data_IF_069901098958
#
_entry.id   IF_069901098958
#
_cell.length_a   1.000
_cell.length_b   1.000
_cell.length_c   1.000
_cell.angle_alpha   90.00
_cell.angle_beta   90.00
_cell.angle_gamma   90.00
#
_symmetry.space_group_name_H-M   'P 1'
#
loop_
_entity.id
_entity.type
_entity.pdbx_description
1 polymer ?
#
# COMPACT_ATOMS: atom_id res chain seq x y z
N UNK A 1 2.22 -1.12 -21.61
CA UNK A 1 2.99 -1.44 -20.69
C UNK A 1 3.19 -0.32 -20.18
N UNK A 2 3.10 -0.47 -18.73
CA UNK A 2 3.59 0.50 -17.62
C UNK A 2 5.04 0.91 -17.60
N UNK A 3 5.30 2.20 -17.81
CA UNK A 3 6.34 2.76 -17.75
C UNK A 3 7.22 2.46 -16.52
N UNK A 4 8.62 2.24 -17.27
CA UNK A 4 9.99 1.75 -16.34
C UNK A 4 10.10 2.90 -14.86
N UNK A 5 10.21 2.58 -13.77
CA UNK A 5 9.53 3.27 -12.62
C UNK A 5 11.14 3.82 -12.52
N UNK A 6 10.55 4.79 -12.23
CA UNK A 6 11.93 5.75 -12.16
C UNK A 6 12.53 5.01 -10.72
N UNK A 7 14.41 5.41 -11.38
CA UNK A 7 15.39 4.88 -10.04
C UNK A 7 15.45 6.10 -9.13
N UNK A 8 14.81 5.18 -8.09
CA UNK A 8 14.80 5.96 -6.69
C UNK A 8 16.37 5.68 -5.74
N UNK A 9 16.80 6.60 -4.48
CA UNK A 9 17.92 5.35 -3.26
C UNK A 9 16.93 4.84 -2.85
N UNK A 10 17.35 3.51 -3.22
CA UNK A 10 16.90 2.13 -2.51
C UNK A 10 17.09 3.01 -0.70
N UNK A 11 15.91 2.62 0.42
CA UNK A 11 16.24 2.67 1.52
C UNK A 11 15.61 1.48 2.46
N UNK A 12 15.96 1.15 3.87
CA UNK A 12 15.46 -0.21 4.49
C UNK A 12 14.93 0.59 5.28
N UNK A 13 13.83 -0.02 5.39
CA UNK A 13 13.02 0.64 6.53
C UNK A 13 12.73 -0.96 7.57
N UNK A 14 13.47 -0.99 8.29
CA UNK A 14 13.04 -2.23 9.72
C UNK A 14 13.03 -1.31 11.24
N UNK A 15 12.48 -1.98 12.01
CA UNK A 15 12.25 -1.43 13.63
C UNK A 15 13.57 -1.95 14.05
N UNK A 16 14.03 -0.75 15.13
CA UNK A 16 15.79 -1.14 15.49
C UNK A 16 15.65 -1.31 16.38
N UNK A 17 14.71 -2.19 17.60
CA UNK A 17 14.43 -2.49 18.70
C UNK A 17 15.13 -3.82 19.01
N UNK A 18 15.48 -4.46 19.83
CA UNK A 18 16.41 -5.32 19.76
C UNK A 18 15.42 -6.79 20.46
N UNK A 19 14.10 -6.25 20.37
CA UNK A 19 12.85 -7.38 20.80
C UNK A 19 12.31 -7.41 19.49
N UNK A 20 12.23 -6.75 18.20
CA UNK A 20 11.33 -6.85 16.94
C UNK A 20 12.55 -7.48 16.25
N UNK A 21 13.18 -8.74 16.26
CA UNK A 21 14.16 -9.39 15.69
C UNK A 21 13.14 -9.79 14.28
N UNK A 22 12.10 -10.31 14.36
CA UNK A 22 10.81 -11.34 13.45
C UNK A 22 10.36 -10.33 13.08
N UNK A 23 10.39 -9.00 13.24
CA UNK A 23 9.55 -8.21 12.38
C UNK A 23 10.23 -8.02 10.79
N UNK A 24 9.06 -7.93 10.22
CA UNK A 24 9.36 -7.94 8.89
C UNK A 24 10.42 -6.50 8.33
N UNK A 25 11.11 -6.83 7.27
CA UNK A 25 11.67 -5.49 6.81
C UNK A 25 11.42 -5.40 5.47
N UNK A 26 11.26 -4.30 4.63
CA UNK A 26 10.65 -3.77 3.53
C UNK A 26 11.79 -2.69 3.05
N UNK A 27 12.46 -2.97 2.09
CA UNK A 27 13.03 -2.16 0.75
C UNK A 27 12.21 -1.31 0.26
N UNK A 28 12.15 0.04 -0.16
CA UNK A 28 11.35 0.82 -0.54
C UNK A 28 12.38 1.59 -1.73
N UNK A 29 12.06 2.08 -2.73
CA UNK A 29 12.82 2.94 -4.03
C UNK A 29 13.77 1.79 -4.74
N UNK A 30 14.84 1.90 -5.36
CA UNK A 30 15.33 1.40 -6.86
C UNK A 30 14.27 0.33 -7.58
N UNK A 31 14.85 -0.70 -7.27
CA UNK A 31 14.22 -1.82 -8.11
C UNK A 31 13.11 -2.66 -7.45
N UNK A 32 13.26 -2.00 -5.78
CA UNK A 32 12.56 -3.11 -5.13
C UNK A 32 10.94 -2.40 -5.21
N UNK A 33 10.15 -3.33 -4.95
CA UNK A 33 8.36 -3.72 -4.94
C UNK A 33 7.80 -2.10 -4.51
N UNK A 34 6.62 -1.49 -5.36
CA UNK A 34 6.01 -0.43 -4.66
C UNK A 34 5.32 -0.86 -2.95
N UNK A 35 5.89 -0.06 -2.18
CA UNK A 35 5.36 -0.87 -1.09
C UNK A 35 4.03 0.14 -0.15
N UNK A 36 3.19 -0.99 0.20
CA UNK A 36 1.21 -0.82 0.73
C UNK A 36 2.08 0.06 2.44
N UNK A 37 1.68 1.04 2.54
CA UNK A 37 1.53 1.93 3.66
C UNK A 37 0.32 2.31 4.10
N UNK A 38 -0.56 2.13 5.30
CA UNK A 38 -1.34 2.71 5.86
C UNK A 38 -0.70 3.18 7.54
N UNK A 39 -2.25 3.64 8.07
CA UNK A 39 -1.78 4.77 9.39
C UNK A 39 -2.92 4.29 10.67
N UNK A 40 -2.61 4.02 11.35
CA UNK A 40 -3.29 3.97 12.47
C UNK A 40 -4.64 5.11 13.14
N UNK A 41 -5.42 5.23 13.61
CA UNK A 41 -6.64 6.14 13.87
C UNK A 41 -6.56 5.95 15.51
N UNK A 42 -5.83 4.94 15.71
CA UNK A 42 -6.14 4.80 17.86
C UNK A 42 -5.35 5.72 18.11
N UNK A 43 -5.49 6.36 19.24
CA UNK A 43 -4.49 7.01 20.72
C UNK A 43 -3.27 6.23 20.36
N UNK A 44 -2.15 6.59 20.54
CA UNK A 44 -0.79 5.82 20.45
C UNK A 44 -0.47 5.61 21.92
N UNK A 45 -0.90 6.52 22.86
CA UNK A 45 -0.66 6.13 24.55
C UNK A 45 -1.32 4.77 24.46
N UNK A 46 -2.55 4.59 24.04
CA UNK A 46 -3.09 3.31 24.14
C UNK A 46 -2.48 2.23 23.24
N UNK A 47 -1.41 1.86 23.18
CA UNK A 47 -0.19 0.93 22.59
C UNK A 47 -1.07 -0.35 22.65
N UNK A 48 -1.18 -0.85 23.59
CA UNK A 48 -2.27 -2.16 23.11
C UNK A 48 -3.24 -2.21 22.05
N UNK A 49 -3.94 -1.75 21.97
CA UNK A 49 -4.62 -1.08 20.84
C UNK A 49 -4.40 -0.80 19.74
N UNK A 50 -3.77 0.42 19.58
CA UNK A 50 -2.49 0.45 18.85
C UNK A 50 -2.14 -0.71 18.13
N UNK A 51 -1.31 -1.56 18.37
CA UNK A 51 -0.95 -2.79 18.29
C UNK A 51 -2.46 -3.99 17.77
N UNK A 52 -3.18 -4.26 18.73
CA UNK A 52 -4.24 -4.89 17.79
C UNK A 52 -5.16 -4.43 16.51
N UNK A 53 -4.43 -2.93 16.30
CA UNK A 53 -5.34 -2.03 14.87
C UNK A 53 -3.65 -2.89 13.93
N UNK A 54 -2.41 -2.26 14.54
CA UNK A 54 -1.20 -2.59 13.48
C UNK A 54 -1.70 -3.85 12.89
N UNK A 55 -1.67 -5.20 13.85
CA UNK A 55 -1.85 -6.85 13.35
C UNK A 55 -2.99 -6.59 12.43
N UNK A 56 -3.91 -6.43 13.00
CA UNK A 56 -5.26 -6.27 11.48
C UNK A 56 -4.85 -5.38 10.18
N UNK A 57 -4.04 -4.68 9.97
CA UNK A 57 -3.10 -3.89 9.07
C UNK A 57 -2.78 -4.89 8.60
N UNK A 58 -1.36 -5.26 8.96
CA UNK A 58 -0.47 -6.31 8.66
C UNK A 58 -1.06 -7.62 8.11
N UNK A 59 -2.17 -8.30 8.76
CA UNK A 59 -2.76 -9.00 8.16
C UNK A 59 -3.67 -9.14 6.84
N UNK A 60 -4.10 -7.56 7.03
CA UNK A 60 -4.50 -6.88 5.10
C UNK A 60 -3.64 -7.20 4.08
N UNK A 61 -2.66 -7.32 5.20
CA UNK A 61 -1.29 -6.98 4.20
C UNK A 61 -0.47 -5.77 3.71
N UNK A 62 -0.88 -4.69 4.38
CA UNK A 62 0.08 -3.84 5.43
C UNK A 62 1.29 -3.79 5.11
N UNK A 63 2.27 -3.42 4.71
CA UNK A 63 3.54 -3.67 4.74
C UNK A 63 4.61 -2.54 5.47
N UNK A 64 4.00 -0.97 6.48
CA UNK A 64 4.38 -0.23 6.38
C UNK A 64 3.17 0.45 7.13
N UNK A 65 3.16 0.28 8.76
CA UNK A 65 2.39 1.46 9.46
C UNK A 65 3.00 2.63 10.12
N UNK A 66 2.16 3.41 9.88
CA UNK A 66 2.32 4.89 10.50
C UNK A 66 1.26 4.62 11.54
N UNK A 67 2.30 5.46 12.66
CA UNK A 67 1.27 6.35 14.11
C UNK A 67 1.76 7.59 14.35
N UNK A 68 0.91 8.43 15.03
CA UNK A 68 1.02 9.65 15.22
C UNK A 68 1.85 9.19 16.75
N UNK A 69 2.88 10.57 16.75
CA UNK A 69 3.45 10.52 17.95
C UNK A 69 3.12 12.28 17.96
N UNK A 70 2.07 12.44 18.84
CA UNK A 70 1.79 14.07 19.37
C UNK A 70 1.95 14.50 20.26
N UNK A 71 2.59 13.77 21.63
CA UNK A 71 2.91 14.35 23.10
C UNK A 71 3.63 13.24 23.73
N UNK A 72 4.25 13.19 24.66
CA UNK A 72 4.91 12.03 25.96
C UNK A 72 4.17 11.08 26.26
N UNK A 73 3.10 11.32 26.01
CA UNK A 73 2.29 9.63 26.39
C UNK A 73 2.30 9.52 25.57
N UNK A 74 2.21 9.19 24.04
CA UNK A 74 2.35 8.86 23.02
C UNK A 74 3.75 8.12 22.60
N UNK A 75 4.80 9.51 22.93
CA UNK A 75 6.07 8.86 22.95
C UNK A 75 6.43 7.46 24.00
N UNK A 76 6.14 7.78 24.89
CA UNK A 76 6.13 6.66 26.00
C UNK A 76 6.10 4.93 25.51
N UNK A 77 4.48 5.16 24.71
CA UNK A 77 4.08 4.10 23.82
C UNK A 77 4.86 3.00 22.38
N UNK A 78 5.66 4.25 21.87
CA UNK A 78 6.53 3.82 21.44
C UNK A 78 7.34 2.27 21.35
N UNK A 79 8.24 2.94 22.62
CA UNK A 79 8.81 1.14 22.57
C UNK A 79 8.31 -0.09 22.83
N UNK A 80 6.95 0.07 22.74
CA UNK A 80 6.17 -0.69 23.44
C UNK A 80 5.80 -1.28 21.61
N UNK A 81 5.43 -0.31 20.99
CA UNK A 81 4.91 -0.73 19.65
C UNK A 81 5.48 -1.48 18.70
N UNK A 82 6.87 -0.69 18.41
CA UNK A 82 7.97 -0.72 17.92
C UNK A 82 8.42 -2.58 18.50
N UNK A 83 8.60 -2.70 19.36
CA UNK A 83 9.21 -4.34 19.94
C UNK A 83 8.30 -5.44 19.49
N UNK A 84 6.89 -4.63 19.60
CA UNK A 84 5.93 -5.78 18.93
C UNK A 84 5.13 -6.25 17.96
N UNK A 85 5.83 -4.77 17.02
CA UNK A 85 5.20 -4.46 15.77
C UNK A 85 5.57 -5.44 14.62
N UNK A 86 5.10 -6.22 13.67
CA UNK A 86 5.56 -7.41 12.66
C UNK A 86 5.64 -6.61 11.28
N UNK A 87 5.58 -5.35 11.11
CA UNK A 87 6.07 -4.73 10.02
C UNK A 87 7.01 -3.37 10.88
N UNK A 88 7.12 -2.66 10.12
CA UNK A 88 8.03 -1.36 9.79
C UNK A 88 7.29 -0.59 10.50
N UNK A 89 7.34 0.59 11.77
CA UNK A 89 7.00 1.58 11.99
C UNK A 89 7.18 3.13 11.53
N UNK A 90 6.58 3.75 11.08
CA UNK A 90 6.80 5.44 10.79
C UNK A 90 6.07 5.93 11.91
N UNK A 91 6.91 6.33 12.72
CA UNK A 91 6.67 8.14 13.60
C UNK A 91 6.03 9.37 12.93
N UNK A 92 5.27 9.51 13.10
CA UNK A 92 4.56 10.90 12.39
C UNK A 92 4.64 11.86 13.10
N UNK A 93 5.05 12.82 13.15
CA UNK A 93 5.99 14.22 14.05
C UNK A 93 5.42 15.10 13.17
N UNK A 94 4.89 16.46 13.95
CA UNK A 94 4.39 17.91 13.45
C UNK A 94 5.18 18.47 13.81
N UNK A 95 5.65 19.09 14.78
CA UNK A 95 6.25 19.91 15.52
C UNK A 95 7.22 20.28 16.95
N UNK A 96 7.55 18.64 17.58
CA UNK A 96 7.75 18.66 18.32
C UNK A 96 9.22 17.60 18.73
N UNK A 97 10.00 18.64 18.10
CA UNK A 97 11.54 17.85 18.18
C UNK A 97 11.98 16.28 19.24
N UNK A 98 11.17 16.83 20.68
CA UNK A 98 11.49 15.63 21.30
C UNK A 98 10.79 14.83 21.41
N UNK A 99 9.53 14.88 20.74
CA UNK A 99 8.69 13.24 19.91
C UNK A 99 9.26 13.29 18.88
N UNK A 100 10.20 13.12 17.97
CA UNK A 100 11.37 12.98 17.07
C UNK A 100 12.23 12.03 17.58
N UNK A 101 12.92 12.91 18.71
CA UNK A 101 13.90 12.47 19.51
C UNK A 101 13.58 10.98 20.21
N UNK A 102 12.67 11.04 20.62
CA UNK A 102 11.95 9.65 21.46
C UNK A 102 11.24 8.17 20.77
N UNK A 103 11.18 8.94 19.58
CA UNK A 103 10.98 8.15 18.41
C UNK A 103 11.84 7.37 17.77
N UNK A 104 12.92 8.15 17.17
CA UNK A 104 14.20 7.46 16.86
C UNK A 104 14.99 6.59 18.31
N UNK A 105 14.62 7.24 19.59
CA UNK A 105 15.52 6.27 20.64
C UNK A 105 14.50 5.02 20.40
N UNK A 106 13.24 5.14 20.57
CA UNK A 106 11.91 3.91 20.52
C UNK A 106 12.45 2.68 18.92
N UNK A 107 13.56 3.54 18.13
CA UNK A 107 13.71 2.28 17.08
C UNK A 107 12.98 2.52 15.76
N UNK A 108 11.90 3.43 15.80
CA UNK A 108 11.18 3.18 14.54
C UNK A 108 11.86 3.26 12.93
N UNK A 109 10.84 2.66 12.23
CA UNK A 109 11.89 2.36 10.83
C UNK A 109 12.09 3.52 9.95
N UNK A 110 11.58 4.02 9.57
CA UNK A 110 11.39 5.60 9.89
C UNK A 110 10.64 6.77 10.41
N UNK A 111 11.04 8.25 10.14
CA UNK A 111 10.11 9.49 10.79
C UNK A 111 9.32 10.32 9.74
N UNK A 112 8.56 10.65 10.08
CA UNK A 112 7.96 11.50 9.24
C UNK A 112 8.32 13.06 9.64
N UNK A 113 8.80 14.07 9.40
CA UNK A 113 8.53 15.06 9.90
C UNK A 113 9.32 16.13 8.33
N UNK A 114 8.61 17.24 8.43
CA UNK A 114 9.01 18.54 7.96
C UNK A 114 10.19 19.34 8.73
N UNK A 115 11.34 19.13 8.56
CA UNK A 115 12.28 19.75 9.60
C UNK A 115 12.38 21.13 9.53
N UNK A 116 11.79 22.63 8.82
CA UNK A 116 11.23 23.25 8.52
C UNK A 116 10.26 24.05 9.77
N UNK A 117 9.39 23.04 9.90
CA UNK A 117 8.74 23.30 11.20
C UNK A 117 8.94 23.53 12.52
N UNK A 118 10.41 22.96 12.65
CA UNK A 118 10.96 23.02 13.74
C UNK A 118 11.70 24.22 13.51
N UNK A 119 11.27 25.47 14.02
CA UNK A 119 12.00 26.59 13.73
C UNK A 119 13.59 26.97 14.64
N UNK A 120 13.71 26.12 15.66
CA UNK A 120 15.44 26.16 16.39
C UNK A 120 16.04 25.27 15.30
N UNK A 121 17.05 25.91 14.88
CA UNK A 121 18.31 25.22 13.98
C UNK A 121 18.84 23.95 14.34
N UNK A 122 19.34 24.32 15.67
CA UNK A 122 20.17 23.67 17.16
C UNK A 122 19.02 21.81 17.00
N UNK A 123 17.79 21.87 17.60
CA UNK A 123 17.47 21.26 17.71
C UNK A 123 16.90 20.00 16.56
N UNK A 124 16.53 20.83 15.03
CA UNK A 124 16.49 20.29 13.60
C UNK A 124 17.62 19.72 13.78
N UNK A 125 18.92 19.93 14.08
CA UNK A 125 20.59 19.54 13.79
C UNK A 125 20.40 18.36 14.58
N UNK A 126 20.05 18.56 15.88
CA UNK A 126 19.59 17.15 16.69
C UNK A 126 19.28 15.95 16.59
N UNK A 127 17.56 16.31 16.13
CA UNK A 127 17.09 15.13 15.35
C UNK A 127 17.90 14.50 13.79
N UNK A 128 18.35 15.43 13.55
CA UNK A 128 18.63 14.88 11.64
C UNK A 128 19.84 14.00 12.35
N UNK A 129 20.84 14.72 13.08
CA UNK A 129 21.95 13.68 13.18
C UNK A 129 21.96 12.17 13.95
N UNK A 130 21.26 12.99 15.28
CA UNK A 130 20.19 10.90 15.75
C UNK A 130 19.67 10.20 14.38
N UNK A 131 18.89 10.52 13.59
CA UNK A 131 18.13 9.96 12.48
C UNK A 131 20.03 9.69 11.67
N UNK A 132 20.51 10.12 11.97
CA UNK A 132 21.41 9.72 10.63
C UNK A 132 22.47 8.70 11.00
N UNK A 133 22.86 8.70 12.64
CA UNK A 133 23.67 8.16 13.54
C UNK A 133 22.46 6.51 13.52
N UNK A 134 21.25 6.62 13.62
CA UNK A 134 20.54 5.31 13.32
C UNK A 134 20.45 4.95 12.46
N UNK A 135 20.63 5.56 11.13
CA UNK A 135 20.16 4.98 9.75
C UNK A 135 18.87 5.36 9.44
N UNK A 136 17.75 5.79 9.71
CA UNK A 136 16.42 5.89 9.86
C UNK A 136 16.16 7.39 9.00
N UNK A 137 15.49 6.82 7.77
CA UNK A 137 14.85 7.54 6.60
C UNK A 137 14.24 8.57 7.43
N UNK A 138 14.10 9.88 6.96
CA UNK A 138 13.33 10.67 6.71
C UNK A 138 12.70 11.02 6.05
N UNK A 139 10.95 11.09 5.93
CA UNK A 139 9.97 11.37 4.96
C UNK A 139 9.63 13.16 5.31
N UNK A 140 9.75 13.50 4.20
CA UNK A 140 9.04 14.95 4.50
C UNK A 140 7.58 14.63 3.21
N UNK A 141 6.49 15.09 4.22
CA UNK A 141 4.97 15.47 3.64
C UNK A 141 4.62 16.46 3.41
N UNK A 142 4.92 17.10 2.83
CA UNK A 142 3.47 18.29 2.51
C UNK A 142 2.51 17.64 1.75
N UNK A 143 1.55 19.06 2.71
CA UNK A 143 -0.21 19.15 2.83
C UNK A 143 -0.53 20.14 1.54
N UNK A 144 -1.41 20.46 0.91
CA UNK A 144 -1.79 21.89 0.43
C UNK A 144 -2.24 22.49 1.22
N UNK A 145 -3.37 22.15 2.46
CA UNK A 145 -4.05 22.76 3.36
C UNK A 145 -2.67 23.25 4.70
N UNK A 146 -1.48 22.50 4.39
CA UNK A 146 -0.83 23.41 5.43
C UNK A 146 1.19 23.72 4.74
N UNK A 147 1.13 24.13 3.47
CA UNK A 147 1.97 24.81 2.86
C UNK A 147 2.45 26.12 3.98
N UNK A 148 4.13 26.12 3.67
CA UNK A 148 4.88 27.45 4.60
C UNK A 148 4.03 29.13 3.78
N UNK A 149 3.85 29.49 4.90
CA UNK A 149 3.01 30.97 4.12
C UNK A 149 3.66 31.79 3.49
N UNK A 150 4.89 32.14 3.48
CA UNK A 150 5.20 32.89 2.51
C UNK A 150 5.60 32.28 1.06
N UNK A 151 5.26 30.80 0.68
CA UNK A 151 4.90 30.14 -0.22
C UNK A 151 3.55 30.05 -1.01
N UNK A 152 2.64 30.34 0.13
CA UNK A 152 1.25 30.57 0.08
C UNK A 152 0.77 31.47 -0.86
N UNK A 153 1.55 32.87 -0.02
CA UNK A 153 1.46 33.83 -0.31
C UNK A 153 1.31 34.53 -1.49
N UNK A 154 2.71 33.72 -2.10
CA UNK A 154 3.41 33.95 -3.46
C UNK A 154 3.11 33.13 -4.43
N UNK A 155 2.58 32.00 -4.03
CA UNK A 155 2.11 31.38 -5.57
C UNK A 155 0.94 30.71 -4.86
N UNK A 156 0.26 30.86 -4.04
CA UNK A 156 -1.11 30.37 -3.69
C UNK A 156 -1.03 28.64 -3.64
N UNK A 157 -2.33 28.06 -3.47
CA UNK A 157 -2.78 27.05 -3.23
C UNK A 157 -2.30 25.99 -4.64
N UNK A 158 -0.96 26.01 -5.08
CA UNK A 158 -0.96 25.72 -6.73
C UNK A 158 0.56 24.36 -5.97
N UNK A 159 0.50 23.26 -7.18
CA UNK A 159 1.24 22.31 -7.35
C UNK A 159 2.98 22.69 -7.12
N UNK A 160 3.39 24.22 -7.53
CA UNK A 160 4.38 24.39 -7.61
C UNK A 160 4.62 24.90 -6.17
N UNK A 161 3.53 25.20 -5.53
CA UNK A 161 4.01 26.01 -3.83
C UNK A 161 4.67 24.87 -3.13
N UNK A 162 3.59 23.79 -3.38
CA UNK A 162 4.08 22.28 -2.98
C UNK A 162 5.36 22.02 -3.16
N UNK A 163 5.46 21.66 -4.15
CA UNK A 163 7.25 21.24 -4.79
C UNK A 163 8.16 22.03 -4.29
N UNK A 164 8.12 23.67 -4.31
CA UNK A 164 9.05 24.37 -3.38
C UNK A 164 9.12 24.22 -2.15
N UNK A 165 7.90 23.71 -1.36
CA UNK A 165 7.86 24.06 0.21
C UNK A 165 8.72 22.15 0.34
N UNK A 166 8.59 21.31 -0.25
CA UNK A 166 9.82 20.42 -0.04
C UNK A 166 10.75 20.21 -0.77
N UNK A 167 11.19 20.86 -1.43
CA UNK A 167 12.62 20.84 -1.65
C UNK A 167 12.83 21.59 -0.65
N UNK A 168 12.68 23.19 -0.42
CA UNK A 168 12.88 23.42 0.51
C UNK A 168 13.65 22.64 1.90
N UNK A 169 12.67 21.53 2.01
CA UNK A 169 13.09 20.73 3.65
C UNK A 169 14.09 20.18 2.85
N UNK A 170 13.95 19.39 1.83
CA UNK A 170 15.32 18.58 1.03
C UNK A 170 16.72 19.38 1.60
N UNK A 171 16.45 20.54 1.00
CA UNK A 171 17.57 21.34 0.70
C UNK A 171 18.29 21.39 2.65
N UNK A 172 17.25 21.75 3.40
CA UNK A 172 17.77 21.66 4.82
C UNK A 172 18.50 20.11 5.68
N UNK A 173 18.02 19.21 4.80
CA UNK A 173 18.26 17.45 5.58
C UNK A 173 19.52 17.39 4.24
N UNK A 174 19.82 17.92 3.49
CA UNK A 174 21.07 18.04 2.38
C UNK A 174 21.89 18.67 3.20
N UNK A 175 21.85 19.59 3.51
CA UNK A 175 22.80 20.56 4.27
C UNK A 175 23.27 19.59 5.60
N UNK A 176 22.72 19.15 6.49
CA UNK A 176 22.76 18.44 7.42
C UNK A 176 23.45 17.09 7.02
N UNK A 177 23.64 16.41 5.56
CA UNK A 177 24.25 15.41 5.17
C UNK A 177 23.37 14.31 5.31
N UNK A 178 22.04 14.13 5.29
CA UNK A 178 21.12 13.61 5.47
C UNK A 178 20.48 13.42 4.04
N UNK A 179 20.55 12.36 3.52
CA UNK A 179 20.40 11.73 1.80
C UNK A 179 19.39 10.86 2.06
N UNK A 180 19.07 10.20 3.73
CA UNK A 180 17.85 8.78 3.29
C UNK A 180 16.73 9.63 3.77
N UNK A 181 16.24 10.06 2.36
CA UNK A 181 14.81 10.99 1.99
C UNK A 181 13.69 10.35 1.22
N UNK A 182 12.36 10.45 2.08
CA UNK A 182 11.49 10.05 0.91
C UNK A 182 10.62 11.69 0.77
N UNK A 183 9.67 11.65 0.06
CA UNK A 183 9.06 12.69 -0.32
C UNK A 183 7.61 12.26 -0.76
N UNK A 184 6.40 13.38 0.12
CA UNK A 184 4.93 13.39 -0.39
C UNK A 184 4.41 14.45 -0.20
N UNK A 185 3.75 14.54 -1.16
CA UNK A 185 3.18 15.75 -2.05
C UNK A 185 1.56 15.42 -2.03
N UNK A 186 0.80 16.05 -0.61
CA UNK A 186 -0.65 15.18 -1.11
C UNK A 186 -1.41 16.62 -0.83
N UNK A 187 -2.52 16.31 -2.09
CA UNK A 187 -3.69 17.43 -2.18
C UNK A 187 -4.84 16.99 -2.08
N UNK A 188 -6.44 17.05 -1.66
CA UNK A 188 -7.67 16.52 -1.64
C UNK A 188 -8.22 15.97 -3.31
N UNK A 189 -7.32 16.92 -4.11
CA UNK A 189 -8.01 16.80 -5.68
C UNK A 189 -6.45 15.79 -6.10
N UNK A 190 -7.53 14.97 -7.48
CA UNK A 190 -6.61 14.43 -8.56
C UNK A 190 -5.60 15.43 -9.12
N UNK A 191 -5.95 16.26 -9.79
CA UNK A 191 -5.16 17.01 -10.68
C UNK A 191 -4.28 17.57 -9.95
N UNK A 192 -4.11 18.34 -8.68
CA UNK A 192 -3.43 18.89 -8.13
C UNK A 192 -2.39 17.93 -7.33
N UNK A 193 -2.69 16.86 -7.11
CA UNK A 193 -2.05 15.83 -6.81
C UNK A 193 -0.92 15.29 -8.13
N UNK A 194 -1.09 15.19 -8.72
CA UNK A 194 -0.64 14.52 -10.53
C UNK A 194 0.13 15.47 -10.66
N UNK A 195 -0.20 16.95 -10.83
CA UNK A 195 0.47 17.58 -11.34
C UNK A 195 1.57 17.58 -10.07
N UNK A 196 1.50 17.80 -9.12
CA UNK A 196 2.75 18.31 -7.60
C UNK A 196 3.64 17.18 -8.07
N UNK A 197 3.01 15.70 -8.01
CA UNK A 197 4.26 14.44 -8.49
C UNK A 197 4.97 14.35 -9.62
N UNK A 198 4.34 14.96 -11.20
CA UNK A 198 4.78 14.91 -12.60
C UNK A 198 6.23 16.10 -12.10
N UNK A 199 5.87 17.29 -11.55
CA UNK A 199 6.71 18.63 -11.42
C UNK A 199 7.84 17.95 -10.30
N UNK A 200 7.77 17.30 -9.17
CA UNK A 200 8.74 16.92 -8.41
C UNK A 200 9.47 15.80 -9.02
N UNK A 201 8.72 14.94 -9.82
CA UNK A 201 9.74 13.96 -10.63
C UNK A 201 10.54 14.40 -11.51
N UNK A 202 10.35 15.71 -12.40
CA UNK A 202 11.21 15.97 -12.97
C UNK A 202 12.24 17.39 -12.46
N UNK A 203 12.24 17.75 -11.61
CA UNK A 203 12.62 18.71 -10.53
C UNK A 203 14.04 17.79 -9.63
N UNK A 204 13.74 16.34 -9.54
CA UNK A 204 14.48 15.20 -8.81
C UNK A 204 15.41 14.86 -9.78
N UNK A 205 15.06 14.69 -11.29
CA UNK A 205 15.41 14.69 -11.97
C UNK A 205 16.78 14.81 -12.83
N UNK A 206 16.56 16.44 -12.42
CA UNK A 206 17.10 17.15 -12.50
C UNK A 206 18.86 17.21 -11.47
N UNK A 207 18.26 16.55 -10.25
CA UNK A 207 19.54 16.36 -9.36
C UNK A 207 20.09 15.27 -9.60
N UNK A 208 21.22 14.55 -8.43
CA UNK A 208 22.10 13.31 -8.86
C UNK A 208 21.96 12.56 -7.58
N UNK A 209 20.38 13.23 -6.77
CA UNK A 209 19.96 12.41 -6.11
C UNK A 209 18.10 12.23 -5.91
N UNK A 210 18.12 10.76 -6.86
CA UNK A 210 16.77 10.44 -6.60
C UNK A 210 16.26 9.88 -5.33
N UNK A 211 15.00 10.85 -4.85
CA UNK A 211 15.04 10.16 -3.44
C UNK A 211 13.61 9.87 -4.49
N UNK A 212 12.81 8.56 -3.00
CA UNK A 212 12.17 7.69 -3.12
C UNK A 212 10.47 8.72 -2.98
N UNK A 213 9.38 8.86 -3.49
CA UNK A 213 8.66 9.20 -3.54
C UNK A 213 7.62 8.24 -2.87
N UNK A 214 6.01 8.88 -1.92
CA UNK A 214 5.78 8.37 -1.04
C UNK A 214 4.28 9.07 -1.78
N UNK A 215 3.01 7.76 -2.43
CA UNK A 215 1.80 8.69 -3.65
C UNK A 215 0.91 8.46 -2.23
N UNK A 216 -0.17 9.53 -2.71
CA UNK A 216 -1.32 9.10 -2.07
C UNK A 216 -2.47 10.53 -2.04
N UNK A 217 -3.91 10.01 -2.33
CA UNK A 217 -4.19 11.16 -2.41
C UNK A 217 -4.94 11.83 -0.48
N UNK A 218 -4.98 12.68 0.13
CA UNK A 218 -5.59 13.35 1.47
C UNK A 218 -6.85 13.19 1.13
N UNK A 219 -7.51 13.16 2.60
CA UNK A 219 -9.33 14.12 2.74
C UNK A 219 -9.74 13.25 1.65
N UNK A 220 -9.20 11.93 1.31
CA UNK A 220 -10.30 11.49 -0.42
C UNK A 220 -11.69 11.00 -0.06
N UNK A 221 -12.18 11.06 1.09
CA UNK A 221 -13.65 11.23 1.19
C UNK A 221 -13.86 9.51 1.70
N UNK A 222 -15.24 9.10 1.50
CA UNK A 222 -15.89 8.07 1.98
C UNK A 222 -15.34 6.72 1.24
N UNK A 223 -15.50 5.81 1.80
CA UNK A 223 -14.90 4.50 0.92
C UNK A 223 -15.29 4.69 -0.52
N UNK A 224 -16.00 4.72 -1.34
CA UNK A 224 -16.53 4.75 -2.75
C UNK A 224 -15.86 5.72 -3.48
N UNK A 225 -15.95 7.01 -3.03
CA UNK A 225 -15.40 8.01 -3.36
C UNK A 225 -13.92 8.38 -3.57
N UNK A 226 -13.52 8.07 -2.17
CA UNK A 226 -12.13 8.26 -1.82
C UNK A 226 -11.11 6.79 -2.70
N UNK A 227 -11.83 6.01 -2.87
CA UNK A 227 -11.63 4.59 -3.39
C UNK A 227 -10.99 4.95 -4.89
N UNK A 228 -11.91 5.70 -5.71
CA UNK A 228 -12.10 5.97 -7.13
C UNK A 228 -11.24 7.46 -8.00
N UNK A 229 -11.05 8.35 -6.47
CA UNK A 229 -10.00 9.41 -6.61
C UNK A 229 -8.50 8.53 -6.32
N UNK A 230 -8.41 7.62 -5.37
CA UNK A 230 -7.19 6.89 -4.64
C UNK A 230 -6.74 6.42 -6.11
N UNK A 231 -7.74 5.68 -6.95
CA UNK A 231 -7.37 4.89 -7.88
C UNK A 231 -6.98 5.50 -9.01
N UNK A 232 -7.50 6.72 -9.35
CA UNK A 232 -7.43 7.34 -10.30
C UNK A 232 -5.98 8.23 -10.11
N UNK A 233 -5.94 8.77 -8.98
CA UNK A 233 -4.80 9.71 -8.90
C UNK A 233 -3.33 8.77 -8.79
N UNK A 234 -3.17 8.19 -8.20
CA UNK A 234 -1.79 6.80 -7.67
C UNK A 234 -2.04 6.03 -9.36
N UNK A 235 -3.42 5.73 -9.80
CA UNK A 235 -2.90 5.38 -10.82
C UNK A 235 -2.40 5.70 -11.72
N UNK A 236 -2.59 7.25 -12.14
CA UNK A 236 -1.96 7.76 -13.05
C UNK A 236 -0.14 7.98 -13.06
N UNK A 237 -0.29 8.43 -11.97
CA UNK A 237 1.21 8.44 -11.59
C UNK A 237 2.17 6.61 -11.61
N UNK A 238 1.76 6.14 -10.67
CA UNK A 238 1.98 4.44 -10.99
C UNK A 238 2.49 4.26 -12.31
N UNK A 239 1.60 4.14 -13.23
CA UNK A 239 1.22 3.93 -14.66
C UNK A 239 2.81 4.25 -15.09
N UNK A 240 2.51 5.90 -15.13
CA UNK A 240 4.15 6.65 -15.15
C UNK A 240 5.62 6.74 -14.80
N UNK A 241 5.44 5.37 -14.01
CA UNK A 241 6.93 4.81 -13.62
C UNK A 241 7.00 6.20 -12.33
N UNK A 242 5.98 6.49 -11.59
CA UNK A 242 6.29 7.70 -10.73
C UNK A 242 5.78 6.85 -9.23
N UNK A 243 6.42 6.56 -7.91
CA UNK A 243 5.94 6.48 -6.74
C UNK A 243 6.48 5.06 -6.45
N UNK A 244 7.33 5.12 -4.66
CA UNK A 244 7.93 4.03 -4.38
C UNK A 244 6.98 3.31 -3.45
N UNK A 245 6.26 3.82 -2.84
CA UNK A 245 5.45 3.84 -1.66
C UNK A 245 4.14 4.47 -2.02
N UNK A 246 3.19 3.51 -1.36
CA UNK A 246 1.55 4.49 -1.92
C UNK A 246 0.52 4.36 -0.30
N UNK A 247 0.23 5.15 0.04
CA UNK A 247 -1.18 4.92 0.99
C UNK A 247 -2.81 5.45 0.27
N UNK A 248 -3.83 4.53 0.07
CA UNK A 248 -5.48 5.39 0.19
C UNK A 248 -5.39 5.53 1.53
N UNK A 249 -6.62 6.95 1.54
CA UNK A 249 -6.80 7.83 2.93
C UNK A 249 -8.21 7.49 2.94
N UNK A 250 -8.81 6.74 3.10
CA UNK A 250 -10.34 6.66 3.84
C UNK A 250 -11.10 7.09 5.13
N UNK A 251 -12.35 7.73 4.84
CA UNK A 251 -13.01 7.61 6.01
C UNK A 251 -13.87 6.63 6.53
N UNK A 252 -12.97 5.78 6.95
CA UNK A 252 -13.55 4.18 7.55
C UNK A 252 -12.21 3.46 8.02
N UNK A 253 -12.67 2.40 8.64
CA UNK A 253 -11.91 1.94 9.30
C UNK A 253 -10.15 1.53 8.20
N UNK A 254 -9.00 2.03 8.89
CA UNK A 254 -7.74 2.10 8.28
C UNK A 254 -7.64 0.39 7.48
N UNK A 255 -8.21 -0.57 8.20
CA UNK A 255 -7.85 -1.92 7.24
C UNK A 255 -8.35 -2.19 6.13
N UNK A 256 -9.65 -1.32 5.48
CA UNK A 256 -10.06 -1.25 4.08
C UNK A 256 -9.07 -0.42 3.44
N UNK A 257 -8.01 0.86 3.58
CA UNK A 257 -7.56 1.36 3.04
C UNK A 257 -6.10 0.08 2.03
N UNK A 258 -6.40 -0.71 2.71
CA UNK A 258 -5.53 -2.08 2.19
C UNK A 258 -5.50 -2.50 0.75
N UNK A 259 -6.93 -3.35 1.04
CA UNK A 259 -7.32 -3.82 -0.46
C UNK A 259 -7.27 -3.06 -1.66
N UNK A 260 -7.68 -1.95 -1.30
CA UNK A 260 -7.58 -0.46 -2.22
C UNK A 260 -6.56 -0.70 -2.58
N UNK A 261 -5.38 -0.51 -1.89
CA UNK A 261 -3.72 -0.07 -2.41
C UNK A 261 -3.37 -1.85 -3.52
N UNK A 262 -3.44 -2.82 -3.17
CA UNK A 262 -3.59 -3.77 -3.44
C UNK A 262 -4.32 -3.88 -4.82
N UNK A 263 -5.29 -3.10 -5.15
CA UNK A 263 -6.52 -3.25 -6.04
C UNK A 263 -5.86 -2.61 -7.03
N UNK A 264 -5.23 -1.44 -7.02
CA UNK A 264 -4.69 -0.58 -7.55
C UNK A 264 -3.49 -0.65 -8.17
N UNK A 265 -2.23 -1.85 -7.44
CA UNK A 265 -1.12 -2.15 -7.95
C UNK A 265 -1.03 -3.25 -9.16
N UNK A 266 -2.75 -4.45 -8.80
CA UNK A 266 -3.11 -5.72 -9.12
C UNK A 266 -3.49 -4.70 -10.56
N UNK A 267 -4.58 -3.74 -10.36
CA UNK A 267 -5.03 -3.50 -11.80
C UNK A 267 -4.04 -2.87 -12.89
N UNK A 268 -3.18 -2.73 -12.39
CA UNK A 268 -1.95 -1.84 -13.07
C UNK A 268 -0.55 -2.87 -13.63
N UNK A 269 -0.78 -4.15 -13.06
CA UNK A 269 -0.33 -5.23 -13.66
C UNK A 269 1.18 -4.81 -12.70
N UNK A 270 1.54 -4.58 -11.52
CA UNK A 270 2.64 -4.03 -11.13
C UNK A 270 3.06 -4.98 -9.87
N UNK A 271 2.07 -5.18 -9.13
CA UNK A 271 2.39 -6.27 -8.03
C UNK A 271 1.01 -7.27 -7.95
N UNK A 272 1.35 -8.61 -7.97
CA UNK A 272 -0.27 -9.46 -7.18
C UNK A 272 0.33 -9.74 -5.64
N UNK A 273 -0.92 -9.69 -5.29
CA UNK A 273 -1.23 -10.40 -3.97
C UNK A 273 -2.89 -10.83 -4.25
N UNK A 274 -3.09 -12.22 -3.39
CA UNK A 274 -4.50 -12.54 -3.53
C UNK A 274 -5.08 -13.06 -5.11
N UNK A 275 -6.73 -13.22 -5.18
CA UNK A 275 -6.72 -13.79 -6.64
C UNK A 275 -7.33 -12.47 -6.84
N UNK A 276 -6.86 -12.94 -8.47
CA UNK A 276 -7.70 -11.44 -9.46
C UNK A 276 -8.78 -12.06 -10.05
N UNK A 277 -10.14 -11.25 -9.63
CA UNK A 277 -11.05 -12.03 -10.47
C UNK A 277 -11.72 -11.49 -11.56
N UNK A 278 -11.63 -11.92 -12.61
CA UNK A 278 -12.45 -11.00 -13.58
C UNK A 278 -13.95 -11.77 -13.45
N UNK A 279 -14.92 -10.98 -13.82
CA UNK A 279 -16.45 -11.59 -13.46
C UNK A 279 -17.11 -10.46 -14.37
N UNK A 280 -17.96 -11.44 -15.45
CA UNK A 280 -18.62 -10.87 -16.49
C UNK A 280 -19.89 -9.78 -16.13
N UNK A 281 -20.42 -8.93 -16.13
CA UNK A 281 -21.34 -8.27 -16.09
C UNK A 281 -22.84 -8.21 -16.02
N UNK A 282 -23.25 -9.85 -16.38
CA UNK A 282 -24.04 -10.58 -16.45
C UNK A 282 -25.41 -9.93 -16.84
N UNK A 283 -24.86 -10.11 -18.54
CA UNK A 283 -25.81 -9.48 -19.63
C UNK A 283 -27.40 -10.65 -19.99
N UNK A 284 -28.28 -10.38 -20.69
CA UNK A 284 -29.19 -11.01 -21.03
C UNK A 284 -29.04 -12.91 -21.78
N UNK A 285 -28.27 -12.18 -21.82
CA UNK A 285 -27.21 -14.43 -22.16
C UNK A 285 -26.75 -14.96 -20.97
N UNK A 286 -26.70 -14.75 -19.67
CA UNK A 286 -26.29 -15.31 -18.35
C UNK A 286 -26.99 -16.61 -18.63
N UNK A 287 -26.87 -17.49 -18.31
CA UNK A 287 -27.33 -18.94 -18.06
C UNK A 287 -26.97 -19.63 -16.87
N UNK A 288 -26.48 -18.80 -15.82
CA UNK A 288 -25.84 -19.09 -14.00
C UNK A 288 -26.16 -17.70 -13.18
N UNK A 289 -26.40 -17.60 -12.39
CA UNK A 289 -26.21 -16.57 -11.04
C UNK A 289 -24.50 -16.13 -10.84
N UNK A 290 -24.25 -15.48 -11.78
CA UNK A 290 -22.39 -14.85 -12.49
C UNK A 290 -22.18 -13.96 -10.32
N UNK A 291 -23.70 -13.21 -10.53
CA UNK A 291 -23.13 -12.32 -9.27
C UNK A 291 -22.78 -12.54 -8.18
N UNK A 292 -23.38 -13.63 -7.66
CA UNK A 292 -23.58 -14.59 -6.77
C UNK A 292 -22.47 -15.95 -6.32
N UNK A 293 -21.99 -15.86 -7.61
CA UNK A 293 -20.84 -16.71 -7.66
C UNK A 293 -19.74 -16.61 -7.46
N UNK A 294 -19.65 -15.23 -8.26
CA UNK A 294 -18.40 -14.18 -8.26
C UNK A 294 -18.21 -13.28 -6.88
N UNK A 295 -19.28 -13.05 -6.18
CA UNK A 295 -19.25 -12.85 -4.51
C UNK A 295 -18.71 -14.01 -3.47
N UNK A 296 -19.00 -15.18 -3.98
CA UNK A 296 -18.67 -16.66 -3.39
C UNK A 296 -17.33 -16.56 -3.36
N UNK A 297 -16.71 -15.98 -4.64
CA UNK A 297 -15.19 -16.42 -4.89
C UNK A 297 -14.54 -15.88 -4.20
N UNK A 298 -14.82 -14.19 -4.43
CA UNK A 298 -14.64 -13.07 -3.55
C UNK A 298 -14.05 -13.69 -1.95
N UNK A 299 -15.08 -14.25 -1.61
CA UNK A 299 -14.86 -15.25 0.10
C UNK A 299 -14.04 -16.16 0.24
N UNK A 300 -13.91 -16.93 -0.91
CA UNK A 300 -13.01 -17.55 -0.51
C UNK A 300 -11.42 -17.14 -1.12
N UNK A 301 -11.62 -16.46 -1.73
CA UNK A 301 -10.41 -15.51 -2.09
C UNK A 301 -9.37 -15.08 -1.03
N UNK A 302 -10.66 -14.63 0.34
CA UNK A 302 -9.89 -13.83 1.64
C UNK A 302 -9.19 -14.91 1.96
N UNK A 303 -9.00 -16.03 1.93
CA UNK A 303 -8.98 -16.78 2.34
C UNK A 303 -7.14 -17.62 2.09
N UNK A 304 -6.91 -16.85 0.57
CA UNK A 304 -5.34 -17.37 0.17
C UNK A 304 -4.72 -15.93 -0.09
N UNK A 305 -3.29 -16.17 0.08
CA UNK A 305 -2.55 -15.23 -0.05
C UNK A 305 -1.73 -15.06 -1.70
N UNK A 306 -2.20 -16.38 -2.60
CA UNK A 306 -1.65 -16.90 -3.82
C UNK A 306 -2.20 -15.60 -4.79
N UNK A 307 -1.66 -15.23 -5.73
CA UNK A 307 -2.21 -14.66 -6.88
C UNK A 307 -2.58 -15.55 -7.92
N UNK A 308 -3.72 -15.85 -7.66
CA UNK A 308 -4.50 -16.46 -9.05
C UNK A 308 -5.44 -15.77 -10.03
N UNK A 309 -5.52 -15.88 -11.12
CA UNK A 309 -6.23 -15.39 -11.94
C UNK A 309 -7.74 -16.40 -11.99
N UNK A 310 -9.02 -15.61 -11.47
CA UNK A 310 -10.27 -16.79 -11.59
C UNK A 310 -11.05 -15.08 -12.32
N UNK A 311 -11.60 -16.59 -13.99
CA UNK A 311 -12.60 -15.60 -14.35
C UNK A 311 -13.96 -16.93 -14.10
N UNK A 312 -14.89 -15.61 -13.74
CA UNK A 312 -16.73 -15.93 -13.33
C UNK A 312 -17.44 -15.36 -14.47
N UNK A 313 -17.75 -16.31 -15.77
CA UNK A 313 -18.49 -15.81 -17.04
C UNK A 313 -19.67 -16.64 -17.29
N UNK A 314 -20.87 -15.84 -17.47
CA UNK A 314 -22.02 -16.02 -17.02
C UNK A 314 -22.77 -17.03 -18.71
N UNK A 315 -22.01 -17.05 -19.81
CA UNK A 315 -22.60 -17.67 -21.06
C UNK A 315 -21.59 -18.62 -21.69
N UNK A 316 -21.77 -19.46 -22.49
CA UNK A 316 -20.12 -19.46 -23.49
C UNK A 316 -20.04 -18.91 -25.16
N UNK A 317 -20.72 -17.45 -24.80
CA UNK A 317 -20.02 -16.61 -25.79
C UNK A 317 -18.16 -16.46 -25.54
N UNK A 318 -18.10 -15.88 -24.54
CA UNK A 318 -17.16 -14.90 -24.09
C UNK A 318 -16.13 -15.88 -23.18
N UNK A 319 -17.35 -16.87 -22.25
CA UNK A 319 -16.73 -18.06 -20.91
C UNK A 319 -15.54 -18.45 -21.52
N UNK A 320 -15.71 -19.34 -22.37
CA UNK A 320 -14.31 -19.76 -22.60
C UNK A 320 -13.03 -19.28 -23.25
N UNK A 321 -13.15 -18.00 -23.68
CA UNK A 321 -12.22 -17.07 -23.83
C UNK A 321 -11.60 -16.39 -22.91
N UNK A 322 -12.53 -15.96 -22.10
CA UNK A 322 -11.62 -15.43 -20.67
C UNK A 322 -11.13 -16.59 -19.64
N UNK A 323 -11.78 -17.87 -19.63
CA UNK A 323 -11.48 -18.62 -18.65
C UNK A 323 -10.22 -19.34 -19.08
N UNK A 324 -9.67 -19.21 -20.58
CA UNK A 324 -8.48 -19.81 -20.84
C UNK A 324 -7.20 -18.86 -20.64
N UNK A 325 -7.65 -17.64 -20.16
CA UNK A 325 -6.29 -16.45 -20.15
C UNK A 325 -6.36 -16.75 -18.06
N UNK A 326 -7.37 -17.17 -17.63
CA UNK A 326 -7.25 -17.59 -16.22
C UNK A 326 -7.09 -18.75 -15.95
N UNK A 327 -6.51 -18.64 -14.95
CA UNK A 327 -5.69 -19.94 -13.67
C UNK A 327 -6.69 -20.61 -13.69
N UNK A 328 -8.42 -20.20 -13.61
CA UNK A 328 -9.00 -21.19 -13.36
C UNK A 328 -10.38 -19.90 -13.79
N UNK A 329 -11.61 -20.59 -14.73
CA UNK A 329 -12.43 -20.28 -15.26
C UNK A 329 -13.77 -21.08 -15.44
N UNK A 330 -14.86 -20.22 -15.25
CA UNK A 330 -16.12 -20.65 -15.03
C UNK A 330 -16.95 -20.10 -16.35
N UNK A 331 -17.66 -20.71 -17.21
CA UNK A 331 -18.17 -20.53 -18.24
C UNK A 331 -19.54 -21.03 -17.55
N UNK A 332 -20.46 -20.23 -17.96
CA UNK A 332 -21.93 -20.58 -17.26
C UNK A 332 -22.49 -21.18 -19.29
N UNK A 333 -23.95 -22.17 -18.91
CA UNK A 333 -24.71 -23.12 -20.17
C UNK A 333 -25.96 -22.96 -19.19
N UNK A 334 -26.68 -23.29 -19.72
CA UNK A 334 -27.94 -24.23 -19.49
C UNK A 334 -28.20 -24.69 -17.71
N UNK A 335 -28.21 -24.45 -16.67
CA UNK A 335 -28.16 -24.58 -15.26
C UNK A 335 -27.29 -25.06 -15.13
N UNK A 336 -25.95 -25.09 -15.92
CA UNK A 336 -24.48 -26.13 -15.20
C UNK A 336 -23.81 -24.96 -15.73
N UNK A 337 -22.09 -25.19 -16.09
CA UNK A 337 -21.17 -24.48 -15.58
C UNK A 337 -19.76 -25.58 -16.42
N UNK A 338 -19.18 -24.99 -17.13
CA UNK A 338 -17.85 -25.66 -17.71
C UNK A 338 -16.99 -25.18 -17.22
N UNK A 339 -16.12 -25.81 -16.26
CA UNK A 339 -14.64 -25.62 -15.42
C UNK A 339 -13.52 -26.09 -16.09
N UNK A 340 -12.53 -24.64 -16.49
CA UNK A 340 -11.37 -24.54 -17.19
C UNK A 340 -10.62 -24.48 -15.81
N UNK A 341 -8.57 -25.42 -16.29
CA UNK A 341 -8.22 -24.92 -15.72
C UNK A 341 -6.86 -24.90 -16.54
N UNK A 342 -6.10 -24.29 -16.76
CA UNK A 342 -4.79 -23.14 -17.52
C UNK A 342 -5.59 -23.37 -19.12
N UNK A 343 -6.61 -23.12 -19.40
CA UNK A 343 -6.96 -23.19 -20.49
C UNK A 343 -7.74 -24.30 -20.87
N UNK A 344 -7.50 -25.78 -20.10
CA UNK A 344 -8.10 -26.89 -20.54
C UNK A 344 -9.28 -27.41 -20.01
N UNK A 345 -10.12 -27.85 -20.47
CA UNK A 345 -11.77 -27.85 -19.81
C UNK A 345 -11.57 -29.56 -18.89
N UNK A 346 -11.94 -28.64 -17.58
CA UNK A 346 -11.92 -29.91 -16.70
C UNK A 346 -13.16 -30.61 -16.55
N UNK A 347 -13.72 -29.80 -16.72
CA UNK A 347 -15.66 -30.35 -16.75
C UNK A 347 -16.77 -29.71 -16.74
N UNK A 348 -17.66 -30.29 -16.97
CA UNK A 348 -19.13 -29.56 -16.70
C UNK A 348 -19.99 -30.23 -15.48
N UNK A 349 -20.55 -28.80 -15.49
CA UNK A 349 -20.79 -28.97 -13.51
C UNK A 349 -22.12 -28.77 -13.30
N UNK A 350 -23.03 -29.41 -12.62
CA UNK A 350 -24.48 -28.53 -12.18
C UNK A 350 -24.30 -27.11 -11.77
N UNK A 351 -25.55 -25.98 -11.60
CA UNK A 351 -25.17 -24.49 -10.95
C UNK A 351 -24.83 -24.77 -9.47
N UNK A 352 -25.33 -25.52 -9.33
CA UNK A 352 -25.42 -25.99 -7.47
C UNK A 352 -24.00 -26.17 -6.49
N UNK A 353 -23.55 -27.37 -7.74
CA UNK A 353 -22.00 -27.84 -7.52
C UNK A 353 -20.82 -27.14 -8.20
N UNK A 354 -20.90 -25.70 -9.12
CA UNK A 354 -19.95 -24.73 -9.50
C UNK A 354 -18.77 -24.65 -8.29
N UNK A 355 -19.22 -23.69 -6.91
CA UNK A 355 -18.62 -23.01 -6.50
C UNK A 355 -17.43 -24.18 -5.68
N UNK A 356 -17.98 -25.42 -5.48
CA UNK A 356 -17.09 -26.48 -4.73
C UNK A 356 -16.25 -27.14 -5.74
N UNK A 357 -16.96 -26.91 -7.03
CA UNK A 357 -15.73 -27.72 -8.09
C UNK A 357 -14.71 -26.55 -8.53
N UNK A 358 -14.83 -25.35 -8.73
CA UNK A 358 -14.06 -24.04 -8.81
C UNK A 358 -13.38 -24.41 -7.71
N UNK A 359 -13.42 -23.90 -6.54
CA UNK A 359 -12.57 -24.26 -5.09
C UNK A 359 -11.74 -25.83 -5.32
N UNK A 360 -11.73 -26.84 -5.67
CA UNK A 360 -11.01 -27.66 -5.80
C UNK A 360 -9.95 -27.31 -6.99
N UNK A 361 -10.50 -26.70 -8.09
CA UNK A 361 -9.44 -26.64 -9.01
C UNK A 361 -8.32 -25.13 -8.89
N UNK A 362 -8.78 -23.80 -7.77
CA UNK A 362 -8.03 -23.20 -7.42
C UNK A 362 -7.22 -24.05 -6.44
N UNK A 363 -7.54 -24.61 -5.64
CA UNK A 363 -6.28 -25.13 -4.95
C UNK A 363 -5.66 -26.05 -5.19
N UNK A 364 -5.85 -26.83 -6.19
CA UNK A 364 -4.64 -27.67 -7.63
C UNK A 364 -4.17 -26.47 -8.06
N UNK A 365 -4.39 -25.36 -8.46
CA UNK A 365 -3.22 -24.68 -9.02
C UNK A 365 -2.42 -23.85 -7.94
N UNK A 366 -3.01 -23.56 -6.31
CA UNK A 366 -2.19 -23.06 -5.41
C UNK A 366 -0.56 -24.19 -5.64
N UNK A 367 -1.40 -25.09 -5.07
CA UNK A 367 -0.39 -26.57 -5.02
C UNK A 367 0.28 -26.62 -6.00
N UNK A 368 0.13 -26.75 -7.43
CA UNK A 368 1.24 -26.76 -8.16
C UNK A 368 1.78 -25.10 -8.63
N UNK A 369 1.43 -24.15 -9.04
CA UNK A 369 2.13 -22.92 -9.33
C UNK A 369 2.75 -22.43 -8.31
N UNK A 370 1.89 -22.30 -6.85
CA UNK A 370 2.54 -21.46 -5.67
C UNK A 370 2.52 -21.69 -4.66
N UNK A 371 3.55 -23.13 -4.76
CA UNK A 371 4.00 -23.90 -3.25
C UNK A 371 4.17 -22.74 -2.03
N UNK A 372 4.70 -21.86 -2.66
CA UNK A 372 5.48 -21.26 -1.19
C UNK A 372 3.95 -20.11 -0.66
N UNK A 373 3.27 -20.18 -1.08
CA UNK A 373 1.93 -19.55 -0.51
C UNK A 373 0.75 -20.92 -0.42
N UNK A 374 0.85 -22.66 -0.02
CA UNK A 374 0.15 -22.84 0.88
C UNK A 374 0.27 -23.50 2.20
N UNK A 375 1.44 -22.40 2.67
CA UNK A 375 1.26 -22.14 4.39
C UNK A 375 0.51 -20.70 4.41
N UNK A 376 0.65 -19.80 3.71
CA UNK A 376 -0.16 -18.72 3.66
C UNK A 376 -1.86 -18.13 4.16
N UNK A 377 -2.05 -19.53 4.74
CA UNK A 377 -3.57 -19.17 5.00
C UNK A 377 -4.11 -17.82 5.97
N UNK A 378 -4.88 -16.76 5.70
CA UNK A 378 -5.26 -16.09 6.61
C UNK A 378 -5.77 -16.23 7.84
N UNK A 379 -6.05 -17.70 7.93
CA UNK A 379 -6.49 -18.61 9.01
C UNK A 379 -5.96 -19.28 9.84
N UNK A 380 -4.53 -19.61 9.80
CA UNK A 380 -3.48 -20.66 10.21
C UNK A 380 -4.19 -22.40 9.99
N UNK A 381 -5.09 -22.32 9.02
CA UNK A 381 -5.00 -23.34 8.37
C UNK A 381 -4.18 -24.78 7.47
N UNK A 382 -3.28 -25.35 8.15
CA UNK A 382 -2.21 -26.18 6.85
C UNK A 382 -3.68 -26.60 6.18
N UNK A 383 -3.54 -26.32 4.59
CA UNK A 383 -3.70 -27.52 3.80
C UNK A 383 -3.04 -28.47 3.81
N UNK A 384 -3.85 -29.77 4.50
CA UNK A 384 -3.50 -31.09 4.75
C UNK A 384 -2.82 -31.55 2.97
N UNK A 385 -1.75 -31.92 3.06
CA UNK A 385 -1.29 -32.82 1.63
C UNK A 385 -2.13 -33.99 1.45
N UNK A 386 -3.46 -33.82 0.23
CA UNK A 386 -3.88 -35.33 -0.01
C UNK A 386 -3.03 -36.01 -0.81
N UNK A 387 -3.53 -37.08 -0.12
CA UNK A 387 -2.47 -38.33 -1.05
C UNK A 387 -2.17 -38.51 -2.49
#
# INVERSE_FOLDING_TARGET
MVRLRRKSKPLLLENKSSWSKDAKKVWIGGDHPVAVQSMTTTDTADYEKTLEQIYGLAMAGCEIVRVTVKDAPDAAGMPHIVARSPVPIVADIHFDHKMALAALEAGVAKLRLNPGNITDRTKTREVVQLAKDMGTPIRIGVNMGSLARDLEEKYGHTPEAMVLSALRHVEILEELGHTDIVISLKAHDVPTTVYAYRLADRKLAERDTPYALHLGITEAGLPREGTIKSAIGMGILLWEGIGDTLRVSLAADPVEEVPVCWGILKALGIREKGFDITACPSCGRAEIEVVDLARSVELIAKEYTAPVKVAVMGCVVNGPGESKMADVGVAGGKGKGAIYRKGELVGTFPEADLLAALRIEIEKVIADQYPDFIHETTHGKQLAATP
#
